data_IF_322377259500
#
_entry.id   IF_322377259500
#
_cell.length_a   1.000
_cell.length_b   1.000
_cell.length_c   1.000
_cell.angle_alpha   90.00
_cell.angle_beta   90.00
_cell.angle_gamma   90.00
#
_symmetry.space_group_name_H-M   'P 1'
#
loop_
_entity.id
_entity.type
_entity.pdbx_description
1 polymer ?
#
# COMPACT_ATOMS: atom_id res chain seq x y z
N UNK A 1 74.96 -29.00 -21.40
CA UNK A 1 73.50 -28.62 -22.37
C UNK A 1 72.70 -28.35 -22.02
N UNK A 2 71.83 -27.04 -21.38
CA UNK A 2 71.12 -25.99 -21.55
C UNK A 2 70.19 -26.58 -22.03
N UNK A 3 68.93 -26.45 -22.05
CA UNK A 3 68.21 -25.54 -21.17
C UNK A 3 66.94 -25.17 -20.73
N UNK A 4 66.78 -25.05 -19.43
CA UNK A 4 65.72 -23.76 -19.20
C UNK A 4 64.44 -23.58 -20.19
N UNK A 5 63.08 -23.66 -19.15
CA UNK A 5 61.86 -22.92 -19.16
C UNK A 5 60.95 -23.77 -18.70
N UNK A 6 60.10 -23.34 -17.60
CA UNK A 6 59.51 -21.90 -17.28
C UNK A 6 58.67 -22.05 -16.28
N UNK A 7 58.48 -21.40 -14.99
CA UNK A 7 57.62 -20.95 -14.21
C UNK A 7 56.47 -19.82 -14.97
N UNK A 8 55.17 -19.95 -14.79
CA UNK A 8 54.25 -19.08 -15.23
C UNK A 8 53.13 -19.34 -13.80
N UNK A 9 53.42 -18.39 -13.22
CA UNK A 9 52.33 -17.95 -12.16
C UNK A 9 51.47 -17.79 -12.38
N UNK A 10 50.04 -18.12 -12.32
CA UNK A 10 48.57 -17.81 -12.25
C UNK A 10 48.66 -16.50 -11.40
N UNK A 11 47.70 -15.34 -12.93
CA UNK A 11 47.30 -14.53 -12.75
C UNK A 11 45.63 -14.82 -12.47
N UNK A 12 45.14 -14.98 -11.64
CA UNK A 12 43.91 -14.97 -11.05
C UNK A 12 43.35 -13.51 -11.34
N UNK A 13 42.48 -13.11 -11.96
CA UNK A 13 41.90 -11.96 -12.32
C UNK A 13 40.92 -12.14 -10.82
N UNK A 14 40.63 -11.25 -9.81
CA UNK A 14 39.70 -10.90 -9.24
C UNK A 14 39.09 -9.62 -9.61
N UNK A 15 37.95 -10.31 -10.46
CA UNK A 15 36.65 -9.35 -10.88
C UNK A 15 35.65 -9.73 -9.29
N UNK A 16 36.00 -8.73 -8.75
CA UNK A 16 35.16 -8.76 -7.37
C UNK A 16 33.68 -7.95 -7.70
N UNK A 17 32.82 -8.63 -7.45
CA UNK A 17 31.24 -8.16 -7.96
C UNK A 17 30.75 -7.56 -7.16
N UNK A 18 30.63 -6.12 -7.30
CA UNK A 18 29.90 -4.80 -6.84
C UNK A 18 28.77 -5.27 -6.34
N UNK A 19 28.08 -5.81 -5.85
CA UNK A 19 26.67 -5.66 -5.61
C UNK A 19 26.48 -4.57 -5.01
N UNK A 20 25.88 -3.48 -5.82
CA UNK A 20 25.43 -2.27 -5.35
C UNK A 20 24.44 -2.41 -4.77
N UNK A 21 24.56 -1.92 -3.42
CA UNK A 21 22.98 -1.81 -2.44
C UNK A 21 21.76 -1.78 -3.45
N UNK A 22 20.56 -2.14 -3.64
CA UNK A 22 19.60 -1.96 -4.37
C UNK A 22 19.27 -0.59 -3.60
N UNK A 23 18.42 0.57 -3.66
CA UNK A 23 18.05 1.27 -3.20
C UNK A 23 16.71 1.44 -3.31
N UNK A 24 16.11 1.55 -2.21
CA UNK A 24 14.87 1.07 -1.73
C UNK A 24 14.11 1.74 -2.64
N UNK A 25 12.88 1.38 -3.59
CA UNK A 25 12.38 1.19 -4.44
C UNK A 25 11.11 2.69 -3.55
N UNK A 26 11.17 3.78 -4.10
CA UNK A 26 9.82 4.73 -3.52
C UNK A 26 8.49 3.95 -3.46
N UNK A 27 8.34 4.13 -2.75
CA UNK A 27 6.31 3.37 -2.91
C UNK A 27 5.72 4.69 -4.39
N UNK A 28 4.77 3.86 -5.13
CA UNK A 28 4.31 4.54 -6.19
C UNK A 28 3.32 5.53 -5.63
N UNK A 29 2.56 5.50 -4.51
CA UNK A 29 1.74 6.75 -3.53
C UNK A 29 1.54 6.43 -2.34
N UNK A 30 1.23 7.18 -1.55
CA UNK A 30 0.75 7.43 -0.32
C UNK A 30 -1.21 7.32 -0.59
N UNK A 31 -1.95 6.67 0.46
CA UNK A 31 -3.10 6.86 1.21
C UNK A 31 -3.21 7.72 1.69
N UNK A 32 -4.39 8.97 1.66
CA UNK A 32 -4.41 10.18 2.12
C UNK A 32 -5.87 9.92 3.17
N UNK A 33 -6.43 11.15 3.63
CA UNK A 33 -7.51 11.16 4.30
C UNK A 33 -8.22 11.44 3.22
N UNK A 34 -8.26 11.64 2.12
CA UNK A 34 -9.35 12.52 1.35
C UNK A 34 -8.52 11.42 -0.25
N UNK A 35 -7.73 10.47 -0.34
CA UNK A 35 -8.09 10.41 -1.79
C UNK A 35 -6.53 9.48 -1.54
N UNK A 36 -5.35 9.52 -2.46
CA UNK A 36 -4.42 8.90 -3.33
C UNK A 36 -3.45 10.02 -3.28
N UNK A 37 -2.04 10.30 -2.75
CA UNK A 37 -0.81 11.29 -3.43
C UNK A 37 -0.06 10.32 -4.14
N UNK A 38 -0.20 10.37 -5.82
CA UNK A 38 0.73 9.54 -6.49
C UNK A 38 2.63 10.23 -6.21
N UNK A 39 3.78 9.68 -5.74
CA UNK A 39 4.92 9.91 -5.53
C UNK A 39 5.64 10.68 -6.44
N UNK A 40 5.70 10.54 -8.00
CA UNK A 40 6.17 11.42 -9.04
C UNK A 40 4.88 12.42 -9.41
N UNK A 41 4.02 12.84 -9.17
CA UNK A 41 3.14 13.81 -9.48
C UNK A 41 2.58 14.58 -8.08
N UNK A 42 2.51 15.70 -8.93
CA UNK A 42 1.17 16.84 -7.46
C UNK A 42 0.03 16.99 -7.52
N UNK A 43 -0.28 15.75 -8.56
CA UNK A 43 -1.99 16.03 -8.92
C UNK A 43 -2.55 14.55 -7.55
N UNK A 44 -2.87 15.58 -7.05
CA UNK A 44 -3.54 14.07 -5.97
C UNK A 44 -5.09 13.69 -6.46
N UNK A 45 -5.21 12.50 -6.26
CA UNK A 45 -6.51 11.97 -6.63
C UNK A 45 -7.20 11.78 -5.48
N UNK A 46 -7.88 12.67 -5.19
CA UNK A 46 -8.81 13.11 -4.12
C UNK A 46 -10.05 12.28 -4.55
N UNK A 47 -11.14 12.41 -3.31
CA UNK A 47 -12.56 11.75 -3.54
C UNK A 47 -13.33 12.14 -4.30
N UNK A 48 -14.13 11.92 -5.18
CA UNK A 48 -15.55 12.57 -6.17
C UNK A 48 -14.60 12.41 -7.48
N UNK A 49 -13.90 11.82 -7.68
CA UNK A 49 -12.77 11.55 -9.28
C UNK A 49 -13.93 9.80 -9.58
N UNK A 50 -13.82 10.26 -11.22
CA UNK A 50 -14.33 9.52 -11.51
C UNK A 50 -13.71 7.87 -11.93
N UNK A 51 -14.47 6.69 -11.57
CA UNK A 51 -13.84 5.46 -11.21
C UNK A 51 -13.32 5.17 -11.99
N UNK A 52 -13.43 5.27 -13.63
CA UNK A 52 -12.85 4.65 -14.47
C UNK A 52 -11.33 5.28 -14.38
N UNK A 53 -11.17 6.22 -14.28
CA UNK A 53 -10.06 7.47 -14.52
C UNK A 53 -9.14 7.45 -13.22
N UNK A 54 -10.03 6.79 -12.34
CA UNK A 54 -9.06 6.46 -10.83
C UNK A 54 -8.35 4.99 -11.13
N UNK A 55 -8.99 3.87 -11.36
CA UNK A 55 -8.67 2.57 -11.84
C UNK A 55 -8.04 2.92 -12.98
N UNK A 56 -7.94 3.44 -14.04
CA UNK A 56 -6.81 3.42 -14.75
C UNK A 56 -5.31 3.99 -14.14
N UNK A 57 -5.22 4.76 -13.50
CA UNK A 57 -4.46 5.43 -12.76
C UNK A 57 -3.77 4.47 -11.88
N UNK A 58 -4.45 4.15 -10.97
CA UNK A 58 -3.56 3.78 -9.95
C UNK A 58 -2.93 2.22 -10.21
N UNK A 59 -3.74 1.55 -11.66
CA UNK A 59 -3.27 0.24 -12.23
C UNK A 59 -2.23 0.83 -13.05
N UNK A 60 -1.97 1.93 -13.24
CA UNK A 60 -0.22 2.33 -14.52
C UNK A 60 0.90 2.74 -13.33
N UNK A 61 0.18 3.24 -11.93
CA UNK A 61 1.30 3.22 -10.58
C UNK A 61 1.62 2.09 -10.16
N UNK A 62 0.96 1.29 -9.87
CA UNK A 62 1.06 -0.18 -9.31
C UNK A 62 1.52 -1.04 -10.20
N UNK A 63 1.47 -0.75 -11.70
CA UNK A 63 2.03 -1.75 -12.75
C UNK A 63 1.34 -3.22 -13.43
N UNK A 64 -0.27 -3.00 -12.41
CA UNK A 64 -0.91 -4.24 -12.50
C UNK A 64 -2.15 -3.92 -12.75
N UNK A 65 -2.90 -4.20 -12.97
CA UNK A 65 -4.89 -4.31 -12.89
C UNK A 65 -5.47 -4.86 -11.68
N UNK A 66 -6.80 -4.75 -11.23
CA UNK A 66 -7.34 -4.82 -10.37
C UNK A 66 -7.84 -6.75 -10.75
N UNK A 67 -7.23 -7.32 -9.72
CA UNK A 67 -7.75 -8.92 -9.16
C UNK A 67 -9.26 -9.56 -9.64
N UNK A 68 -10.30 -7.96 -9.00
CA UNK A 68 -11.64 -8.22 -8.95
C UNK A 68 -11.96 -6.69 -9.10
N UNK A 69 -13.30 -6.45 -9.77
CA UNK A 69 -14.13 -5.39 -9.56
C UNK A 69 -15.94 -5.85 -9.13
N UNK A 70 -16.50 -5.50 -8.10
CA UNK A 70 -17.70 -6.46 -7.63
C UNK A 70 -18.76 -4.78 -7.19
N UNK A 71 -19.54 -5.32 -7.30
CA UNK A 71 -20.56 -4.57 -6.96
C UNK A 71 -21.90 -4.98 -5.87
N UNK A 72 -21.45 -4.42 -4.55
CA UNK A 72 -22.54 -4.94 -3.18
C UNK A 72 -23.49 -3.71 -3.31
N UNK A 73 -24.56 -4.38 -3.65
CA UNK A 73 -26.08 -3.63 -3.47
C UNK A 73 -26.20 -2.89 -2.14
N UNK A 74 -26.25 -3.79 -1.13
CA UNK A 74 -26.48 -3.58 0.16
C UNK A 74 -24.97 -2.78 1.49
N UNK A 75 -24.74 -2.24 1.23
CA UNK A 75 -24.08 -1.07 1.67
C UNK A 75 -24.57 -0.04 2.29
N UNK A 76 -24.73 0.89 3.50
CA UNK A 76 -25.13 1.78 4.23
C UNK A 76 -25.38 2.85 3.48
N UNK A 77 -24.47 3.18 2.68
CA UNK A 77 -24.02 4.17 1.97
C UNK A 77 -25.08 4.05 0.15
N UNK A 78 -25.47 3.18 0.14
CA UNK A 78 -26.31 2.91 -0.76
C UNK A 78 -24.88 2.08 -1.83
N UNK A 79 -25.43 1.42 -3.13
CA UNK A 79 -24.33 0.45 -3.87
C UNK A 79 -23.51 0.80 -4.26
N UNK A 80 -21.86 0.18 -3.80
CA UNK A 80 -20.91 0.30 -3.67
C UNK A 80 -20.23 -0.86 -4.51
N UNK A 81 -19.84 -0.03 -5.37
CA UNK A 81 -18.30 -1.00 -6.07
C UNK A 81 -16.92 -0.73 -5.53
N UNK A 82 -16.53 -2.19 -5.49
CA UNK A 82 -15.02 -2.12 -5.20
C UNK A 82 -13.70 -2.47 -6.25
N UNK A 83 -13.06 -2.24 -6.29
CA UNK A 83 -11.80 -2.64 -7.03
C UNK A 83 -10.92 -3.19 -6.38
N UNK A 84 -10.47 -4.38 -6.46
CA UNK A 84 -9.35 -5.05 -5.75
C UNK A 84 -7.82 -5.18 -6.36
N UNK A 85 -6.96 -4.97 -6.08
CA UNK A 85 -5.32 -5.10 -6.25
C UNK A 85 -4.86 -6.53 -5.39
N UNK A 86 -3.80 -7.16 -5.81
CA UNK A 86 -3.38 -8.12 -5.23
C UNK A 86 -2.30 -8.78 -4.10
N UNK A 87 -2.25 -7.11 -3.73
CA UNK A 87 -1.72 -6.35 -2.73
C UNK A 87 -2.25 -6.09 -1.30
N UNK A 88 -4.11 -6.44 -1.57
CA UNK A 88 -4.85 -5.58 -0.16
C UNK A 88 -5.37 -4.56 -0.29
N UNK A 89 -5.10 -3.73 -1.37
CA UNK A 89 -5.72 -2.53 -1.75
C UNK A 89 -6.96 -2.82 -2.29
N UNK A 90 -7.93 -2.35 -1.85
CA UNK A 90 -9.44 -2.10 -2.60
C UNK A 90 -10.02 -0.47 -2.84
N UNK A 91 -10.28 -0.20 -3.68
CA UNK A 91 -10.95 1.53 -3.99
C UNK A 91 -12.35 1.16 -3.67
N UNK A 92 -13.24 2.13 -3.65
CA UNK A 92 -14.67 2.19 -3.38
C UNK A 92 -14.91 3.05 -3.94
N UNK A 93 -16.14 2.81 -4.68
CA UNK A 93 -17.10 3.35 -5.46
C UNK A 93 -18.32 3.57 -5.39
N UNK A 94 -18.84 4.93 -5.13
CA UNK A 94 -20.12 5.07 -5.24
C UNK A 94 -20.82 6.15 -5.96
N UNK A 95 -22.15 5.47 -6.92
CA UNK A 95 -22.64 6.52 -8.04
C UNK A 95 -21.20 7.44 -9.14
N UNK A 96 -20.30 5.84 -9.03
CA UNK A 96 -19.36 6.26 -10.40
C UNK A 96 -18.01 6.98 -9.66
N UNK A 97 -18.26 7.54 -8.59
CA UNK A 97 -17.45 8.51 -7.84
C UNK A 97 -16.41 7.64 -6.87
N UNK A 98 -14.77 7.61 -6.76
CA UNK A 98 -14.08 7.19 -5.94
C UNK A 98 -14.82 8.03 -4.45
N UNK A 99 -14.63 7.41 -3.38
CA UNK A 99 -15.42 7.46 -2.14
C UNK A 99 -14.72 7.21 -1.38
N UNK A 100 -13.81 6.25 -1.31
CA UNK A 100 -12.87 5.33 -0.09
C UNK A 100 -11.92 4.83 -0.74
N UNK A 101 -11.03 4.30 -0.02
CA UNK A 101 -9.93 3.18 0.31
C UNK A 101 -9.86 2.21 1.49
N UNK A 102 -9.84 1.12 1.35
CA UNK A 102 -9.28 0.16 2.32
C UNK A 102 -7.90 -0.68 1.94
N UNK A 103 -6.96 -0.68 2.90
CA UNK A 103 -5.87 -1.40 2.90
C UNK A 103 -5.14 -2.02 3.68
N UNK A 104 -4.45 -3.33 3.54
CA UNK A 104 -3.98 -4.42 4.20
C UNK A 104 -2.78 -4.56 3.84
N UNK A 105 -1.89 -3.54 2.31
CA UNK A 105 -1.19 -3.85 1.62
C UNK A 105 0.34 -3.46 2.46
N UNK A 106 0.91 -3.89 3.06
CA UNK A 106 2.07 -3.08 3.62
C UNK A 106 3.43 -2.73 2.92
N UNK A 107 2.91 -2.41 1.53
CA UNK A 107 3.91 -1.59 0.84
C UNK A 107 3.36 -0.26 0.13
N UNK A 108 2.30 -0.01 0.65
CA UNK A 108 1.40 1.17 0.70
C UNK A 108 1.52 1.85 1.92
N UNK A 109 2.19 2.97 1.76
CA UNK A 109 2.21 4.21 2.65
C UNK A 109 0.48 4.29 2.86
N UNK A 110 0.74 4.95 4.63
CA UNK A 110 -0.69 5.68 4.82
C UNK A 110 -0.08 6.98 5.31
N UNK A 111 -0.73 8.29 5.16
CA UNK A 111 -0.29 9.83 5.63
C UNK A 111 -0.23 9.64 7.31
N UNK A 112 0.91 10.34 7.90
CA UNK A 112 0.96 10.20 9.09
C UNK A 112 2.38 9.15 9.78
N UNK A 113 2.75 8.33 8.49
CA UNK A 113 3.90 7.55 9.02
C UNK A 113 3.18 6.38 9.45
N UNK A 114 2.06 5.88 9.31
CA UNK A 114 1.39 4.54 9.20
C UNK A 114 1.66 3.61 7.58
N UNK A 115 1.87 2.51 8.29
CA UNK A 115 1.78 1.30 7.15
C UNK A 115 0.72 0.03 7.99
N UNK A 116 -0.11 -0.70 6.86
CA UNK A 116 -0.16 -2.24 7.23
C UNK A 116 1.09 -3.03 7.62
N UNK A 117 0.41 -4.25 8.78
CA UNK A 117 1.67 -4.67 9.38
C UNK A 117 2.54 -3.61 10.48
N UNK A 118 2.52 -2.78 10.54
CA UNK A 118 3.61 -1.69 11.27
C UNK A 118 3.28 -2.64 12.40
N UNK A 119 4.23 -2.75 13.40
CA UNK A 119 3.92 -3.28 14.99
C UNK A 119 3.55 -1.67 15.86
N UNK A 120 2.36 -2.24 16.92
CA UNK A 120 2.05 -0.96 17.72
C UNK A 120 2.83 -0.27 18.36
N UNK A 121 4.10 -0.80 18.73
CA UNK A 121 5.20 -0.47 19.29
C UNK A 121 6.04 0.38 18.59
N UNK A 122 5.82 0.50 17.41
CA UNK A 122 6.04 1.30 16.47
C UNK A 122 5.58 2.69 15.74
N UNK A 123 3.83 2.77 16.63
CA UNK A 123 3.46 3.44 16.17
C UNK A 123 3.41 4.72 16.42
N UNK A 124 3.33 6.04 15.54
CA UNK A 124 2.89 7.42 16.53
C UNK A 124 1.97 7.33 17.37
N UNK A 125 1.98 8.04 18.50
CA UNK A 125 0.89 8.12 19.66
C UNK A 125 -0.37 8.19 19.18
N UNK A 126 -1.59 7.07 19.48
CA UNK A 126 -2.87 7.54 19.10
C UNK A 126 -3.90 6.63 19.92
N UNK A 127 -5.08 7.02 20.55
CA UNK A 127 -5.91 6.79 21.01
C UNK A 127 -6.41 5.30 20.62
N UNK A 128 -6.93 4.76 21.51
CA UNK A 128 -7.53 3.48 20.72
C UNK A 128 -8.80 3.18 21.21
N UNK A 129 -10.06 2.47 20.82
CA UNK A 129 -11.01 2.20 20.98
C UNK A 129 -11.46 0.93 20.75
N UNK A 130 -11.99 0.11 21.40
CA UNK A 130 -12.65 -1.17 21.29
C UNK A 130 -14.17 -1.22 20.34
N UNK A 131 -14.00 -1.70 19.27
CA UNK A 131 -15.71 -1.81 18.59
C UNK A 131 -16.40 -3.49 17.97
N UNK A 132 -17.24 -3.50 17.52
CA UNK A 132 -17.42 -4.39 16.81
C UNK A 132 -16.92 -5.28 15.87
N UNK A 133 -15.76 -4.84 15.41
CA UNK A 133 -14.34 -4.93 13.92
C UNK A 133 -13.49 -5.43 14.54
N UNK A 134 -13.09 -4.63 16.15
CA UNK A 134 -12.01 -5.39 17.35
C UNK A 134 -11.29 -4.06 17.93
N UNK A 135 -10.37 -3.59 18.00
CA UNK A 135 -9.40 -2.41 18.44
C UNK A 135 -8.64 -0.96 16.95
N UNK A 136 -9.78 -0.52 17.44
CA UNK A 136 -9.74 0.53 16.35
C UNK A 136 -9.11 1.55 16.67
N UNK A 137 -8.18 2.64 16.37
CA UNK A 137 -7.90 4.07 16.06
C UNK A 137 -8.05 4.68 14.92
N UNK A 138 -8.22 5.97 15.15
CA UNK A 138 -8.07 7.08 14.11
C UNK A 138 -7.01 8.28 14.19
N UNK A 139 -6.74 8.74 13.08
CA UNK A 139 -5.63 9.99 12.95
C UNK A 139 -6.51 10.61 11.78
N UNK A 140 -6.77 11.97 12.19
CA UNK A 140 -7.89 12.31 11.22
C UNK A 140 -8.98 11.60 10.54
N UNK A 141 -8.59 11.97 9.12
CA UNK A 141 -9.98 10.61 8.69
C UNK A 141 -9.38 9.61 8.12
N UNK A 142 -8.41 8.82 8.69
CA UNK A 142 -7.78 7.50 8.87
C UNK A 142 -8.51 6.72 9.54
N UNK A 143 -8.90 5.50 9.69
CA UNK A 143 -8.98 4.53 10.43
C UNK A 143 -8.07 3.85 10.22
N UNK A 144 -7.82 3.17 11.32
CA UNK A 144 -6.87 1.42 11.41
C UNK A 144 -7.57 0.88 12.30
N UNK A 145 -7.09 -0.56 12.20
CA UNK A 145 -7.87 -1.78 13.10
C UNK A 145 -6.18 -2.56 13.00
N UNK A 146 -6.19 -2.48 14.46
CA UNK A 146 -5.36 -4.01 15.13
C UNK A 146 -5.74 -5.30 14.56
N UNK A 147 -4.70 -6.35 14.89
CA UNK A 147 -4.52 -7.66 14.72
C UNK A 147 -5.56 -7.82 15.96
N UNK A 148 -6.15 -9.44 15.66
CA UNK A 148 -6.53 -9.60 16.89
C UNK A 148 -5.36 -10.19 18.10
N UNK A 149 -4.29 -10.07 17.81
CA UNK A 149 -3.44 -9.95 18.74
C UNK A 149 -2.86 -8.39 19.30
N UNK A 150 -3.45 -7.50 18.73
CA UNK A 150 -3.20 -6.46 18.99
C UNK A 150 -1.70 -5.61 18.83
N UNK A 151 -0.46 -6.69 18.05
CA UNK A 151 0.29 -6.23 17.92
C UNK A 151 0.99 -5.48 16.78
N UNK A 152 -0.04 -5.47 15.82
CA UNK A 152 -0.07 -4.69 14.70
C UNK A 152 -1.14 -4.44 14.37
N UNK A 153 -1.03 -2.98 12.95
CA UNK A 153 -1.58 -2.68 11.99
C UNK A 153 -2.21 -4.08 10.92
N UNK A 154 -3.71 -3.77 10.94
CA UNK A 154 -4.20 -5.08 10.52
C UNK A 154 -4.71 -4.59 8.77
N UNK A 155 -5.29 -3.79 9.04
CA UNK A 155 -6.28 -2.73 7.99
C UNK A 155 -6.26 -1.29 8.63
N UNK A 156 -6.42 -0.02 7.10
CA UNK A 156 -6.38 1.20 7.44
C UNK A 156 -7.65 0.96 6.08
N UNK A 157 -8.17 2.69 6.71
CA UNK A 157 -9.04 2.71 5.54
C UNK A 157 -9.09 4.32 5.95
N UNK A 158 -10.07 5.20 4.81
CA UNK A 158 -10.53 6.10 4.63
C UNK A 158 -11.82 6.42 4.14
N UNK A 159 -12.59 7.25 3.85
CA UNK A 159 -13.78 7.62 3.50
C UNK A 159 -15.00 6.31 3.42
N UNK A 160 -15.73 6.13 2.22
CA UNK A 160 -16.78 5.20 2.51
C UNK A 160 -16.40 3.94 2.29
N UNK A 161 -16.98 2.60 3.47
CA UNK A 161 -16.58 1.73 3.36
C UNK A 161 -17.87 1.09 3.11
N UNK A 162 -17.81 -0.12 3.30
CA UNK A 162 -18.74 -1.24 3.34
C UNK A 162 -18.69 -2.27 4.56
N UNK A 163 -18.46 -2.13 5.78
CA UNK A 163 -18.18 -2.62 6.72
C UNK A 163 -19.36 -2.64 7.60
N UNK A 164 -20.08 -3.93 7.76
CA UNK A 164 -21.56 -4.21 8.41
C UNK A 164 -20.51 -4.32 10.09
N UNK A 165 -21.62 -3.41 10.53
CA UNK A 165 -21.89 -3.21 12.20
C UNK A 165 -22.81 -3.20 12.68
#
# INVERSE_FOLDING_TARGET
>A
MRHVAALIVSALVLSACVTTPEEPELPPFTLTGTGIDPTISRLSIDFGRAQVGVIDTVSRLLREGPVEITTVEECGAGPMTIARWDGGLSLNFIDEDFRGWVSSDPTLPVDGGFIPGQARTEMPQVSFQVTTLGNEFNIGPVSGLLDETENAILLMWSGATCFFR
#
